data_IF_287944443946
#
_entry.id   IF_287944443946
#
_cell.length_a   1.000
_cell.length_b   1.000
_cell.length_c   1.000
_cell.angle_alpha   90.00
_cell.angle_beta   90.00
_cell.angle_gamma   90.00
#
_symmetry.space_group_name_H-M   'P 1'
#
loop_
_entity.id
_entity.type
_entity.pdbx_description
1 polymer ?
#
# COMPACT_ATOMS: atom_id res chain seq x y z
N UNK A 1 -4.81 5.27 -48.58
CA UNK A 1 -3.60 3.84 -48.60
C UNK A 1 -3.47 2.86 -48.02
N UNK A 2 -4.23 2.92 -46.37
CA UNK A 2 -4.16 1.56 -45.46
C UNK A 2 -5.28 0.55 -45.91
N UNK A 3 -6.37 1.34 -46.18
CA UNK A 3 -7.20 0.09 -46.69
C UNK A 3 -6.63 -0.95 -48.31
N UNK A 4 -6.28 0.16 -48.88
CA UNK A 4 -6.03 -0.64 -50.16
C UNK A 4 -4.78 -1.71 -49.95
N UNK A 5 -4.02 -1.34 -49.36
CA UNK A 5 -2.45 -2.54 -48.78
C UNK A 5 -3.63 -3.32 -47.86
N UNK A 6 -5.01 -3.34 -47.36
CA UNK A 6 -5.30 -4.50 -46.30
C UNK A 6 -6.52 -5.30 -47.38
N UNK A 7 -7.18 -4.48 -48.26
CA UNK A 7 -7.69 -5.10 -49.36
C UNK A 7 -6.46 -6.09 -50.61
N UNK A 8 -5.80 -5.97 -50.42
CA UNK A 8 -4.66 -6.12 -51.36
C UNK A 8 -4.00 -8.07 -50.44
N UNK A 9 -3.95 -7.68 -49.59
CA UNK A 9 -3.33 -8.56 -48.43
C UNK A 9 -4.35 -9.72 -48.32
N UNK A 10 -5.64 -9.51 -48.43
CA UNK A 10 -6.81 -10.56 -48.64
C UNK A 10 -6.97 -11.33 -49.82
N UNK A 11 -6.64 -10.64 -50.99
CA UNK A 11 -6.75 -11.24 -52.05
C UNK A 11 -6.03 -11.73 -52.19
N UNK A 12 -4.48 -11.70 -52.33
CA UNK A 12 -3.48 -12.54 -51.99
C UNK A 12 -3.33 -13.79 -51.19
N UNK A 13 -3.98 -13.46 -50.21
CA UNK A 13 -4.35 -14.42 -49.23
C UNK A 13 -5.32 -15.48 -49.19
N UNK A 14 -6.17 -15.11 -50.07
CA UNK A 14 -7.98 -16.24 -50.81
C UNK A 14 -7.19 -16.87 -51.71
N UNK A 15 -5.87 -15.93 -52.53
CA UNK A 15 -5.73 -16.87 -54.03
C UNK A 15 -4.43 -17.91 -54.21
N UNK A 16 -3.42 -17.56 -52.67
CA UNK A 16 -2.55 -18.96 -52.55
C UNK A 16 -3.28 -19.74 -51.70
N UNK A 17 -4.36 -19.45 -50.93
CA UNK A 17 -4.97 -21.03 -50.23
C UNK A 17 -5.97 -21.51 -51.33
N UNK A 18 -6.23 -21.47 -52.20
CA UNK A 18 -6.84 -22.12 -53.40
C UNK A 18 -5.78 -22.78 -53.86
N UNK A 19 -4.49 -22.29 -54.11
CA UNK A 19 -3.54 -22.95 -54.51
C UNK A 19 -2.53 -24.13 -54.18
N UNK A 20 -2.24 -23.71 -52.78
CA UNK A 20 -1.63 -23.96 -51.79
C UNK A 20 -2.50 -24.10 -50.58
N UNK A 21 -2.92 -25.16 -50.41
CA UNK A 21 -4.31 -25.72 -49.11
C UNK A 21 -3.21 -25.78 -47.73
N UNK A 22 -2.28 -26.92 -47.79
CA UNK A 22 -1.19 -27.02 -46.90
C UNK A 22 0.00 -25.85 -46.21
N UNK A 23 0.20 -24.46 -46.61
CA UNK A 23 1.04 -23.90 -46.56
C UNK A 23 -0.25 -22.95 -45.67
N UNK A 24 -1.23 -22.65 -45.67
CA UNK A 24 -2.25 -21.47 -45.04
C UNK A 24 -1.97 -22.07 -43.52
N UNK A 25 -2.13 -23.14 -43.17
CA UNK A 25 -1.99 -22.87 -41.39
C UNK A 25 -0.39 -22.74 -40.99
N UNK A 26 0.88 -22.86 -41.54
CA UNK A 26 1.76 -22.54 -41.30
C UNK A 26 2.07 -20.56 -41.48
N UNK A 27 1.41 -19.80 -42.42
CA UNK A 27 1.12 -18.40 -42.16
C UNK A 27 -0.14 -17.96 -41.08
N UNK A 28 -0.63 -18.50 -40.82
CA UNK A 28 -1.32 -18.56 -39.64
C UNK A 28 -0.38 -18.36 -38.70
N UNK A 29 -0.13 -19.60 -37.84
CA UNK A 29 0.88 -19.46 -36.90
C UNK A 29 1.75 -18.75 -36.99
N UNK A 30 2.38 -18.19 -38.51
CA UNK A 30 3.26 -17.13 -38.33
C UNK A 30 3.07 -15.63 -38.15
N UNK A 31 1.47 -15.45 -38.39
CA UNK A 31 1.18 -14.64 -38.11
C UNK A 31 0.33 -14.04 -36.69
N UNK A 32 0.26 -15.25 -35.96
CA UNK A 32 0.07 -15.37 -34.01
C UNK A 32 1.44 -14.98 -33.57
N UNK A 33 2.40 -15.54 -34.25
CA UNK A 33 3.88 -15.14 -33.23
C UNK A 33 4.00 -14.13 -33.53
N UNK A 34 4.35 -13.25 -34.71
CA UNK A 34 4.37 -11.73 -34.89
C UNK A 34 3.22 -11.04 -33.88
N UNK A 35 2.06 -11.44 -33.89
CA UNK A 35 1.04 -10.17 -33.08
C UNK A 35 1.44 -10.97 -31.57
N UNK A 36 1.55 -11.82 -31.17
CA UNK A 36 2.29 -12.22 -29.34
C UNK A 36 3.39 -11.75 -29.41
N UNK A 37 4.38 -11.67 -30.76
CA UNK A 37 5.55 -10.88 -30.12
C UNK A 37 5.37 -9.46 -30.23
N UNK A 38 4.35 -8.58 -31.13
CA UNK A 38 4.41 -7.10 -31.13
C UNK A 38 3.66 -6.76 -29.29
N UNK A 39 2.92 -7.43 -29.00
CA UNK A 39 2.11 -7.40 -28.20
C UNK A 39 3.14 -7.18 -26.86
N UNK A 40 4.28 -8.54 -26.73
CA UNK A 40 5.15 -8.51 -25.91
C UNK A 40 6.04 -7.40 -26.04
N UNK A 41 6.79 -6.88 -27.21
CA UNK A 41 7.76 -5.79 -27.05
C UNK A 41 6.76 -4.61 -26.36
N UNK A 42 5.16 -4.71 -26.91
CA UNK A 42 4.42 -3.31 -26.07
C UNK A 42 4.40 -3.44 -24.74
N UNK A 43 4.31 -4.92 -24.04
CA UNK A 43 4.50 -4.78 -22.94
C UNK A 43 5.60 -4.50 -22.29
N UNK A 44 7.08 -4.39 -22.82
CA UNK A 44 8.25 -3.84 -22.20
C UNK A 44 8.15 -2.36 -22.38
N UNK A 45 7.22 -1.60 -23.39
CA UNK A 45 7.24 -0.17 -23.32
C UNK A 45 6.64 0.20 -21.98
N UNK A 46 6.37 -0.20 -20.93
CA UNK A 46 5.59 1.01 -19.53
C UNK A 46 6.43 2.12 -19.84
N UNK A 47 6.47 3.22 -19.01
CA UNK A 47 7.12 4.33 -19.61
C UNK A 47 8.27 4.27 -18.34
N UNK A 48 9.14 4.88 -19.11
CA UNK A 48 10.44 4.70 -18.42
C UNK A 48 10.99 6.70 -18.64
N UNK A 49 10.92 7.11 -17.35
CA UNK A 49 11.16 8.39 -17.44
C UNK A 49 12.72 8.59 -17.70
N UNK A 50 13.23 9.39 -18.52
CA UNK A 50 14.21 9.66 -18.78
C UNK A 50 14.98 10.73 -17.85
N UNK A 51 14.33 11.24 -17.05
CA UNK A 51 15.10 12.23 -15.92
C UNK A 51 15.66 11.65 -14.92
N UNK A 52 17.46 12.16 -14.90
CA UNK A 52 17.59 11.75 -13.66
C UNK A 52 16.99 11.98 -12.35
N UNK A 53 16.32 12.99 -12.33
CA UNK A 53 15.68 13.71 -11.16
C UNK A 53 14.16 12.56 -10.54
N UNK A 54 14.10 12.00 -11.94
CA UNK A 54 12.75 11.14 -11.40
C UNK A 54 13.26 9.56 -10.86
N UNK A 55 14.42 8.86 -11.55
CA UNK A 55 15.07 8.29 -10.98
C UNK A 55 15.36 8.38 -9.08
N UNK A 56 16.08 9.75 -9.66
CA UNK A 56 16.02 9.91 -7.28
C UNK A 56 14.69 9.86 -7.06
N UNK A 57 13.91 10.62 -7.25
CA UNK A 57 12.61 10.69 -6.69
C UNK A 57 11.90 9.25 -6.68
N UNK A 58 12.02 8.22 -7.32
CA UNK A 58 11.49 6.59 -7.34
C UNK A 58 12.83 6.42 -5.95
N UNK A 59 13.94 6.28 -6.13
CA UNK A 59 14.76 6.07 -5.12
C UNK A 59 14.64 6.39 -3.84
N UNK A 60 14.01 8.06 -3.14
CA UNK A 60 13.50 8.61 -2.41
C UNK A 60 12.17 7.74 -2.08
N UNK A 61 11.42 7.26 -2.43
CA UNK A 61 9.98 7.01 -2.68
C UNK A 61 10.76 5.60 -1.92
N UNK A 62 10.97 5.04 -2.26
CA UNK A 62 11.83 3.47 -2.50
C UNK A 62 12.06 3.43 -0.73
N UNK A 63 13.16 4.24 -0.51
CA UNK A 63 13.51 4.90 0.81
C UNK A 63 12.63 4.80 2.02
N UNK A 64 11.61 5.91 1.77
CA UNK A 64 10.40 6.17 2.36
C UNK A 64 9.52 5.34 2.60
N UNK A 65 9.23 4.04 1.77
CA UNK A 65 8.30 2.87 1.96
C UNK A 65 9.15 2.04 2.79
N UNK A 66 9.98 1.91 2.94
CA UNK A 66 11.21 0.47 3.42
C UNK A 66 10.99 1.47 5.05
N UNK A 67 11.88 2.85 5.13
CA UNK A 67 11.59 3.26 6.41
C UNK A 67 9.80 2.79 7.01
N UNK A 68 8.87 3.43 6.41
CA UNK A 68 7.91 3.04 7.33
C UNK A 68 7.07 1.66 7.20
N UNK A 69 7.70 0.71 6.40
CA UNK A 69 7.95 -0.69 6.53
C UNK A 69 8.15 -0.97 7.42
N UNK A 70 9.71 -1.00 8.09
CA UNK A 70 10.00 -0.90 9.38
C UNK A 70 9.42 -0.40 10.36
N UNK A 71 9.22 0.87 10.19
CA UNK A 71 8.61 1.29 11.86
C UNK A 71 6.96 0.64 11.90
N UNK A 72 6.55 0.37 10.75
CA UNK A 72 4.88 -0.69 10.91
C UNK A 72 5.27 -1.59 11.85
N UNK A 73 6.31 -2.43 10.91
CA UNK A 73 6.91 -3.74 12.22
C UNK A 73 7.22 -3.69 13.60
N UNK A 74 8.06 -2.41 13.95
CA UNK A 74 8.46 -2.68 15.26
C UNK A 74 7.40 -1.91 15.97
N UNK A 75 6.33 -1.31 15.61
CA UNK A 75 4.89 -1.18 16.63
C UNK A 75 4.39 -2.84 16.85
N UNK A 76 4.32 -3.17 15.71
CA UNK A 76 3.53 -4.66 15.46
C UNK A 76 4.29 -5.71 16.44
N UNK A 77 5.45 -5.83 16.27
CA UNK A 77 6.49 -6.84 17.59
C UNK A 77 6.37 -5.98 18.97
N UNK A 78 6.51 -4.77 19.31
CA UNK A 78 6.14 -4.26 20.64
C UNK A 78 4.39 -4.77 21.24
N UNK A 79 3.85 -4.77 20.03
CA UNK A 79 1.89 -5.04 20.53
C UNK A 79 2.07 -6.11 20.58
N UNK A 80 2.24 -6.91 19.98
CA UNK A 80 2.29 -8.55 19.91
C UNK A 80 3.11 -8.64 21.43
N UNK A 81 4.09 -8.61 21.37
CA UNK A 81 5.11 -8.83 22.79
C UNK A 81 4.15 -8.55 24.04
N UNK A 82 3.26 -7.26 24.03
CA UNK A 82 1.82 -7.02 25.11
C UNK A 82 1.40 -7.76 25.49
N UNK A 83 0.53 -8.59 24.03
CA UNK A 83 -0.60 -9.72 23.97
C UNK A 83 0.22 -10.97 24.08
N UNK A 84 0.99 -11.68 23.94
CA UNK A 84 1.49 -12.73 24.59
C UNK A 84 1.99 -12.74 25.78
N UNK A 85 2.27 -11.85 26.41
CA UNK A 85 2.71 -11.81 27.93
C UNK A 85 1.77 -11.44 28.76
N UNK A 86 0.63 -10.49 28.79
CA UNK A 86 -0.55 -10.10 29.67
C UNK A 86 -1.67 -10.01 29.24
N UNK A 87 -2.05 -10.32 27.21
CA UNK A 87 -3.19 -10.24 26.55
C UNK A 87 -4.10 -8.86 26.94
N UNK A 88 -5.07 -8.62 25.99
CA UNK A 88 -5.89 -7.43 25.61
C UNK A 88 -6.94 -7.82 26.10
N UNK A 89 -8.22 -6.80 26.47
CA UNK A 89 -8.96 -7.22 26.16
C UNK A 89 -9.80 -7.06 24.93
N UNK A 90 -10.86 -7.64 24.70
CA UNK A 90 -11.65 -6.99 23.35
C UNK A 90 -11.94 -5.97 22.80
N UNK A 91 -11.69 -5.03 23.58
CA UNK A 91 -12.47 -3.63 23.41
C UNK A 91 -10.90 -3.32 23.08
N UNK A 92 -9.64 -3.50 23.77
CA UNK A 92 -8.38 -3.09 23.34
C UNK A 92 -7.94 -3.29 22.37
N UNK A 93 -8.17 -4.95 22.10
CA UNK A 93 -7.55 -5.67 20.99
C UNK A 93 -8.73 -4.90 19.50
N UNK A 94 -9.78 -4.51 19.49
CA UNK A 94 -10.34 -3.93 18.29
C UNK A 94 -9.74 -2.21 17.89
N UNK A 95 -9.60 -1.89 19.06
CA UNK A 95 -8.70 -0.53 19.06
C UNK A 95 -7.23 -0.66 17.88
N UNK A 96 -6.30 -1.40 18.71
CA UNK A 96 -5.20 -1.66 18.26
C UNK A 96 -5.08 -1.80 16.72
N UNK A 97 -5.85 -3.03 16.82
CA UNK A 97 -6.49 -3.51 15.39
C UNK A 97 -6.53 -2.34 14.30
N UNK A 98 -7.14 -1.49 14.79
CA UNK A 98 -7.90 -0.37 13.60
C UNK A 98 -6.23 0.52 13.73
N UNK A 99 -6.04 0.77 14.83
CA UNK A 99 -4.64 1.78 15.27
C UNK A 99 -3.85 1.36 13.96
N UNK A 100 -3.79 -0.02 14.26
CA UNK A 100 -2.22 -0.57 13.09
C UNK A 100 -2.95 -0.55 11.73
N UNK A 101 -3.72 -0.97 11.64
CA UNK A 101 -4.52 -0.68 10.24
C UNK A 101 -4.49 0.84 9.23
N UNK A 102 -4.55 1.35 10.13
CA UNK A 102 -4.88 2.63 9.60
C UNK A 102 -3.51 3.71 9.55
N UNK A 103 -3.02 2.78 10.43
CA UNK A 103 -0.91 3.34 10.63
C UNK A 103 -1.20 4.62 11.88
N UNK A 104 -2.34 5.28 12.29
CA UNK A 104 -2.76 6.03 12.95
C UNK A 104 -1.26 6.65 13.56
N UNK A 105 0.04 5.88 14.03
CA UNK A 105 0.62 6.16 14.79
C UNK A 105 1.86 7.65 13.94
N UNK A 106 1.71 7.34 13.06
CA UNK A 106 2.40 8.38 12.30
C UNK A 106 3.80 9.69 12.39
N UNK A 107 2.71 10.50 13.17
CA UNK A 107 2.91 11.48 13.78
C UNK A 107 3.72 11.11 14.96
N UNK A 108 2.98 10.50 16.22
CA UNK A 108 3.12 10.14 17.33
C UNK A 108 4.39 9.00 17.09
N UNK A 109 4.76 7.86 16.29
CA UNK A 109 5.77 7.25 16.76
C UNK A 109 7.27 7.28 17.37
N UNK A 110 7.76 8.12 17.06
CA UNK A 110 9.14 8.61 17.92
C UNK A 110 8.36 8.56 19.66
N UNK A 111 7.29 8.72 19.76
CA UNK A 111 7.18 8.88 21.62
C UNK A 111 6.42 7.92 21.45
N UNK A 112 5.72 6.58 20.57
CA UNK A 112 5.09 5.46 20.96
C UNK A 112 6.34 4.45 21.40
N UNK A 113 7.37 4.80 20.40
CA UNK A 113 8.65 3.30 20.33
C UNK A 113 9.50 3.67 21.62
N UNK A 114 10.08 5.32 21.53
CA UNK A 114 11.03 5.62 22.70
C UNK A 114 10.53 5.48 23.97
N UNK A 115 9.48 5.62 24.22
CA UNK A 115 8.54 5.95 26.02
C UNK A 115 7.27 5.01 25.94
N UNK A 116 6.61 5.34 25.42
CA UNK A 116 4.98 4.54 25.72
C UNK A 116 4.99 3.10 25.65
N UNK A 117 5.32 2.67 24.60
CA UNK A 117 5.53 1.01 24.88
C UNK A 117 6.66 0.35 25.22
N UNK A 118 8.17 0.85 25.46
CA UNK A 118 8.92 0.41 26.54
C UNK A 118 8.73 0.75 27.51
N UNK A 119 8.07 1.43 28.31
CA UNK A 119 7.26 2.07 29.42
C UNK A 119 6.89 0.82 30.46
N UNK A 120 5.60 0.01 29.25
CA UNK A 120 4.05 -0.62 29.72
C UNK A 120 4.78 -2.04 29.46
N UNK A 121 6.20 -2.42 28.14
CA UNK A 121 6.80 -3.65 28.78
C UNK A 121 7.19 -3.42 29.35
N UNK A 122 8.68 -2.59 30.13
CA UNK A 122 9.19 -2.43 31.41
C UNK A 122 7.97 -2.82 32.75
N UNK A 123 7.17 -2.49 32.31
CA UNK A 123 6.13 -2.31 33.59
C UNK A 123 4.97 -3.49 33.62
N UNK A 124 4.97 -4.75 32.58
CA UNK A 124 4.71 -5.99 32.69
C UNK A 124 5.73 -7.15 32.84
N UNK A 125 6.92 -6.76 32.49
CA UNK A 125 8.03 -7.87 33.01
C UNK A 125 8.36 -7.50 33.94
N UNK A 126 8.67 -6.37 34.90
CA UNK A 126 8.56 -6.38 36.55
C UNK A 126 7.41 -7.14 36.75
N UNK A 127 6.39 -6.48 36.46
CA UNK A 127 5.21 -7.54 37.64
C UNK A 127 5.32 -8.93 37.61
N UNK A 128 5.50 -9.64 36.27
CA UNK A 128 5.93 -10.98 36.10
C UNK A 128 6.92 -11.61 37.11
N UNK A 129 7.99 -10.97 36.66
CA UNK A 129 9.64 -10.98 37.78
C UNK A 129 8.91 -11.27 39.26
N UNK A 130 8.18 -10.38 39.96
CA UNK A 130 8.76 -10.04 40.92
C UNK A 130 6.86 -9.83 41.87
N UNK A 131 5.78 -10.76 40.95
CA UNK A 131 4.50 -10.84 41.47
C UNK A 131 3.56 -9.86 43.09
N UNK A 132 4.20 -9.00 42.36
CA UNK A 132 3.76 -7.90 43.52
C UNK A 132 2.05 -7.79 43.09
N UNK A 133 1.60 -7.12 44.64
CA UNK A 133 0.13 -6.96 45.09
C UNK A 133 0.22 -5.82 44.35
N UNK A 134 -1.32 -5.34 43.56
CA UNK A 134 -1.29 -4.04 42.98
C UNK A 134 -0.89 -3.98 41.68
N UNK A 135 0.23 -4.62 41.23
CA UNK A 135 0.79 -4.48 39.81
C UNK A 135 -0.03 -5.17 38.93
N UNK A 136 -1.08 -5.63 38.75
CA UNK A 136 -1.89 -5.75 37.50
C UNK A 136 -3.00 -4.47 37.24
N UNK A 137 -2.89 -3.86 38.26
CA UNK A 137 -3.77 -3.01 38.13
C UNK A 137 -3.03 -1.45 37.36
N UNK A 138 -2.34 -1.02 37.62
CA UNK A 138 -1.40 -0.50 37.50
C UNK A 138 -0.80 -0.54 35.34
N UNK A 139 -0.45 -2.22 35.63
CA UNK A 139 -0.54 -2.49 33.91
C UNK A 139 -1.47 -2.34 33.18
N UNK A 140 -2.71 -2.13 33.80
CA UNK A 140 -3.96 -2.35 33.22
C UNK A 140 -4.82 -0.66 33.00
N UNK A 141 -4.42 -0.52 33.76
CA UNK A 141 -4.23 1.72 33.93
C UNK A 141 -3.47 2.05 32.85
N UNK A 142 -2.04 1.61 32.31
CA UNK A 142 -1.44 2.34 31.24
C UNK A 142 -1.59 1.32 29.78
N UNK A 143 -2.43 0.22 29.94
CA UNK A 143 -2.70 -0.26 28.77
C UNK A 143 -3.86 0.96 28.46
N UNK A 144 -4.99 0.88 29.27
CA UNK A 144 -5.84 1.89 28.99
C UNK A 144 -6.06 3.10 28.58
N UNK A 145 -4.53 3.69 29.49
CA UNK A 145 -4.21 5.27 28.76
C UNK A 145 -4.14 5.25 27.26
N UNK A 146 -2.44 3.62 27.55
CA UNK A 146 -2.40 3.78 26.01
C UNK A 146 -3.57 3.70 24.73
N UNK A 147 -4.58 2.69 24.80
CA UNK A 147 -5.34 2.92 24.53
C UNK A 147 -6.53 4.01 23.94
N UNK A 148 -6.44 5.01 24.87
CA UNK A 148 -7.14 6.24 24.74
C UNK A 148 -6.44 6.96 24.17
N UNK A 149 -5.38 7.17 24.16
CA UNK A 149 -4.56 7.59 23.05
C UNK A 149 -4.62 7.24 21.70
N UNK A 150 -4.27 5.81 21.46
CA UNK A 150 -4.51 5.59 20.06
C UNK A 150 -6.26 5.74 19.16
N UNK A 151 -7.15 6.00 20.38
CA UNK A 151 -8.63 6.31 20.10
C UNK A 151 -8.46 7.69 19.46
N UNK A 152 -7.41 8.88 20.48
CA UNK A 152 -7.25 10.07 20.07
C UNK A 152 -6.94 10.34 18.32
N UNK A 153 -5.75 9.45 18.62
CA UNK A 153 -5.07 9.67 17.39
C UNK A 153 -5.93 9.22 15.85
N UNK A 154 -6.39 8.34 16.25
CA UNK A 154 -8.13 7.66 15.48
C UNK A 154 -8.32 9.18 14.85
N UNK A 155 -8.91 9.14 15.71
CA UNK A 155 -10.25 10.47 15.54
C UNK A 155 -9.14 11.42 15.03
N UNK A 156 -7.83 11.89 14.84
CA UNK A 156 -7.52 12.84 13.84
C UNK A 156 -7.30 12.64 13.32
N UNK A 157 -7.31 11.26 12.81
CA UNK A 157 -6.67 10.83 11.30
C UNK A 157 -7.68 11.04 10.57
N UNK A 158 -9.29 10.46 11.04
CA UNK A 158 -10.19 10.57 10.78
C UNK A 158 -10.57 11.94 10.01
N UNK A 159 -10.42 12.95 10.95
CA UNK A 159 -10.26 14.34 10.44
C UNK A 159 -9.64 14.75 9.53
N UNK A 160 -8.45 14.35 9.58
CA UNK A 160 -7.27 15.01 8.87
C UNK A 160 -7.65 14.43 7.41
N UNK A 161 -8.54 13.03 7.31
CA UNK A 161 -8.95 12.51 5.96
C UNK A 161 -10.19 13.69 5.84
N UNK A 162 -10.64 13.80 6.26
CA UNK A 162 -12.08 14.96 5.59
C UNK A 162 -11.92 16.15 5.26
N UNK A 163 -11.29 16.53 6.02
CA UNK A 163 -10.50 18.00 5.55
C UNK A 163 -9.86 18.16 4.60
N UNK A 164 -8.77 16.77 4.03
CA UNK A 164 -8.27 16.41 2.84
C UNK A 164 -9.17 16.54 1.53
N UNK A 165 -10.23 15.96 1.80
CA UNK A 165 -11.00 15.33 1.04
C UNK A 165 -12.12 16.57 0.93
N UNK A 166 -12.43 17.52 1.51
CA UNK A 166 -12.91 18.82 1.50
C UNK A 166 -12.40 19.64 0.73
N UNK A 167 -11.02 19.65 0.95
CA UNK A 167 -9.89 20.86 -0.15
C UNK A 167 -9.74 20.46 -1.31
N UNK A 168 -9.66 18.93 -1.65
CA UNK A 168 -9.46 18.33 -2.98
C UNK A 168 -11.07 18.48 -4.00
N UNK A 169 -11.94 18.12 -3.33
CA UNK A 169 -13.26 18.87 -3.53
C UNK A 169 -13.47 20.10 -4.01
N UNK A 170 -13.30 21.11 -3.01
CA UNK A 170 -13.13 22.34 -3.61
C UNK A 170 -11.90 22.75 -4.90
N UNK A 171 -11.33 22.78 -4.98
CA UNK A 171 -10.15 22.79 -6.10
C UNK A 171 -10.66 21.88 -7.29
N UNK A 172 -11.25 20.91 -6.91
CA UNK A 172 -12.06 20.20 -8.33
C UNK A 172 -13.08 21.49 -8.88
N UNK A 173 -14.03 21.52 -7.62
CA UNK A 173 -15.18 22.40 -8.35
C UNK A 173 -14.36 24.19 -8.90
N UNK A 174 -13.71 24.42 -8.26
CA UNK A 174 -13.30 25.50 -8.43
C UNK A 174 -12.00 25.57 -10.24
N UNK A 175 -11.35 24.63 -10.74
CA UNK A 175 -11.22 24.03 -12.02
C UNK A 175 -12.40 23.79 -12.70
N UNK A 176 -13.27 23.45 -12.62
CA UNK A 176 -14.51 23.16 -13.43
C UNK A 176 -15.60 24.76 -13.28
N UNK A 177 -15.35 25.66 -12.55
CA UNK A 177 -16.23 26.78 -12.52
C UNK A 177 -15.50 27.70 -13.24
N UNK A 178 -13.54 27.58 -13.36
CA UNK A 178 -12.90 28.69 -14.44
C UNK A 178 -12.73 28.07 -15.93
N UNK A 179 -13.45 27.25 -16.19
CA UNK A 179 -13.34 26.36 -17.51
C UNK A 179 -14.70 26.95 -18.55
N UNK A 180 -15.17 28.29 -18.21
CA UNK A 180 -16.35 29.16 -18.60
C UNK A 180 -16.03 30.18 -18.52
#
# INVERSE_FOLDING_TARGET
>A
MQSFLVLFGVLSTALLGSFYPFILPWLAFGALLTMVYLWWQQRGKGFQPQSETYKELEKIKKKRHKEDHKKHKHINDQIAYIDEVWGYTKEQEKTIEKFIKERAYSEMYNKLTASLFPQIISLVDNCNARGQKGCKRDVSKRLRELTDLMKEELKKKKSQKSESFEITLEVYDQLLSGRK
#
